data_IF_084423333862
#
_entry.id   IF_084423333862
#
_cell.length_a   1.000
_cell.length_b   1.000
_cell.length_c   1.000
_cell.angle_alpha   90.00
_cell.angle_beta   90.00
_cell.angle_gamma   90.00
#
_symmetry.space_group_name_H-M   'P 1'
#
loop_
_entity.id
_entity.type
_entity.pdbx_description
1 polymer ?
#
# COMPACT_ATOMS: atom_id res chain seq x y z
N UNK A 1 7.74 35.51 17.05
CA UNK A 1 7.51 35.33 16.05
C UNK A 1 7.54 33.53 15.49
N UNK A 2 6.07 32.85 15.61
CA UNK A 2 5.83 31.36 15.60
C UNK A 2 5.54 31.07 13.70
N UNK A 3 6.69 31.30 13.44
CA UNK A 3 6.74 30.53 11.88
C UNK A 3 6.73 29.03 12.17
N UNK A 4 5.72 28.31 12.39
CA UNK A 4 6.39 27.07 11.95
C UNK A 4 7.10 26.77 11.02
N UNK A 5 8.17 26.24 10.77
CA UNK A 5 8.92 26.39 9.59
C UNK A 5 8.47 25.56 8.85
N UNK A 6 7.56 25.91 7.32
CA UNK A 6 6.77 24.95 6.79
C UNK A 6 7.58 23.62 5.92
N UNK A 7 9.07 23.75 6.08
CA UNK A 7 10.11 22.95 5.49
C UNK A 7 10.35 21.77 6.67
N UNK A 8 10.44 21.86 8.08
CA UNK A 8 9.85 20.73 9.43
C UNK A 8 8.53 20.67 9.49
N UNK A 9 7.53 21.06 9.09
CA UNK A 9 6.28 20.33 8.98
C UNK A 9 6.64 19.34 7.82
N UNK A 10 6.65 19.73 6.31
CA UNK A 10 7.05 18.84 4.86
C UNK A 10 8.18 17.65 5.87
N UNK A 11 9.32 17.92 6.56
CA UNK A 11 10.04 16.95 6.69
C UNK A 11 9.15 16.02 7.89
N UNK A 12 8.29 16.40 8.96
CA UNK A 12 8.07 15.80 10.09
C UNK A 12 7.08 14.75 9.30
N UNK A 13 6.07 15.12 8.56
CA UNK A 13 4.86 14.67 7.52
C UNK A 13 5.58 13.53 6.63
N UNK A 14 6.50 13.56 6.23
CA UNK A 14 7.14 12.56 5.27
C UNK A 14 7.89 11.51 6.59
N UNK A 15 8.01 11.95 7.27
CA UNK A 15 8.47 10.81 8.48
C UNK A 15 7.25 9.79 8.90
N UNK A 16 6.33 10.80 8.91
CA UNK A 16 5.33 9.85 9.69
C UNK A 16 4.76 9.46 8.47
N UNK A 17 4.66 9.28 7.53
CA UNK A 17 4.12 8.64 6.26
C UNK A 17 5.00 7.31 6.25
N UNK A 18 6.43 7.68 6.08
CA UNK A 18 7.52 6.15 6.11
C UNK A 18 6.93 5.52 6.84
N UNK A 19 7.30 5.98 8.10
CA UNK A 19 6.71 5.13 9.88
C UNK A 19 5.72 4.47 9.76
N UNK A 20 4.30 5.34 8.84
CA UNK A 20 2.69 4.15 8.78
C UNK A 20 2.29 4.85 9.98
N UNK A 21 2.37 6.46 10.68
CA UNK A 21 1.94 6.93 11.42
C UNK A 21 0.74 7.39 11.31
N UNK A 22 0.97 7.90 9.82
CA UNK A 22 0.40 9.13 9.17
C UNK A 22 -0.94 8.44 8.35
N UNK A 23 -1.44 7.00 8.65
CA UNK A 23 -2.88 6.68 8.06
C UNK A 23 -3.38 6.17 8.46
N UNK A 24 -4.15 7.37 9.46
CA UNK A 24 -5.76 7.60 9.29
C UNK A 24 -6.61 7.13 8.46
N UNK A 25 -7.76 6.57 9.36
CA UNK A 25 -9.06 5.84 7.90
C UNK A 25 -9.59 7.45 8.14
N UNK A 26 -9.88 7.79 9.19
CA UNK A 26 -10.93 9.12 9.43
C UNK A 26 -10.54 10.29 9.01
N UNK A 27 -9.61 10.75 8.22
CA UNK A 27 -9.82 12.16 7.71
C UNK A 27 -8.65 11.80 6.07
N UNK A 28 -9.11 10.82 5.89
CA UNK A 28 -8.53 11.14 3.97
C UNK A 28 -8.38 12.10 3.34
N UNK A 29 -9.80 13.67 2.85
CA UNK A 29 -9.99 14.25 2.33
C UNK A 29 -8.88 15.65 3.05
N UNK A 30 -8.68 15.68 4.25
CA UNK A 30 -8.04 16.80 5.21
C UNK A 30 -6.53 16.26 4.73
N UNK A 31 -6.24 15.12 4.60
CA UNK A 31 -5.15 14.82 4.41
C UNK A 31 -4.49 15.31 2.82
N UNK A 32 -5.08 14.51 2.21
CA UNK A 32 -5.17 15.19 0.50
C UNK A 32 -4.77 16.48 0.35
N UNK A 33 -5.29 17.31 0.80
CA UNK A 33 -5.67 18.79 1.34
C UNK A 33 -4.18 19.72 1.36
N UNK A 34 -4.22 18.61 2.80
CA UNK A 34 -2.82 19.38 3.35
C UNK A 34 -1.67 18.91 2.80
N UNK A 35 -1.49 17.50 1.79
CA UNK A 35 -0.26 17.29 1.25
C UNK A 35 -0.66 18.18 0.00
N UNK A 36 -0.88 18.44 -0.60
CA UNK A 36 -1.18 19.40 -1.73
C UNK A 36 -0.78 20.54 -1.63
N UNK A 37 -1.08 21.41 -0.20
CA UNK A 37 -0.45 22.90 0.10
C UNK A 37 0.85 22.48 0.71
N UNK A 38 1.22 21.19 1.00
CA UNK A 38 2.62 20.83 1.27
C UNK A 38 3.78 20.76 0.16
N UNK A 39 3.00 21.02 -1.16
CA UNK A 39 3.45 20.53 -2.38
C UNK A 39 4.21 19.10 -2.27
N UNK A 40 3.64 18.13 -1.47
CA UNK A 40 4.08 16.67 -1.12
C UNK A 40 3.37 15.87 -2.08
N UNK A 41 4.35 15.67 -3.33
CA UNK A 41 4.01 14.69 -3.69
C UNK A 41 3.85 13.41 -3.37
N UNK A 42 2.53 12.61 -3.21
CA UNK A 42 2.62 11.65 -2.42
C UNK A 42 1.44 11.07 -3.27
N UNK A 43 1.32 9.93 -4.05
CA UNK A 43 0.31 8.84 -4.18
C UNK A 43 -0.36 8.27 -3.73
N UNK A 44 -1.86 8.34 -3.34
CA UNK A 44 -2.53 7.85 -2.21
C UNK A 44 -2.64 6.33 -2.20
N UNK A 45 -1.73 5.83 -3.45
CA UNK A 45 -1.73 4.35 -3.64
C UNK A 45 -0.37 4.09 -3.39
N UNK A 46 0.67 5.20 -2.92
CA UNK A 46 1.68 4.73 -2.09
C UNK A 46 2.20 4.39 -1.36
N UNK A 47 1.20 3.54 -0.73
CA UNK A 47 1.18 2.86 0.81
C UNK A 47 1.80 1.39 0.20
N UNK A 48 3.30 1.56 -0.19
CA UNK A 48 4.37 0.39 0.13
C UNK A 48 4.38 -0.12 1.29
N UNK A 49 4.84 1.04 2.17
CA UNK A 49 4.47 0.31 4.02
C UNK A 49 3.71 -0.51 4.66
N UNK A 50 2.62 -0.44 4.10
CA UNK A 50 1.22 -1.29 4.07
C UNK A 50 1.16 -2.14 3.69
N UNK A 51 1.40 -1.79 2.07
CA UNK A 51 1.64 -3.27 1.33
C UNK A 51 2.88 -4.01 1.63
N UNK A 52 3.68 -3.52 2.47
CA UNK A 52 5.08 -4.64 2.47
C UNK A 52 4.76 -4.80 4.47
N UNK A 53 3.93 -4.63 4.97
CA UNK A 53 3.82 -4.79 6.17
C UNK A 53 2.09 -5.84 6.21
N UNK A 54 1.33 -5.74 5.04
CA UNK A 54 0.40 -6.54 4.83
C UNK A 54 1.00 -7.94 4.22
N UNK A 55 2.17 -7.36 3.64
CA UNK A 55 2.56 -8.74 2.46
C UNK A 55 3.67 -10.06 3.62
N UNK A 56 3.95 -9.04 4.76
CA UNK A 56 4.74 -9.69 5.98
C UNK A 56 3.96 -10.77 6.56
N UNK A 57 2.79 -10.09 6.86
CA UNK A 57 1.54 -10.41 7.86
C UNK A 57 1.09 -11.74 7.28
N UNK A 58 0.65 -11.51 5.64
CA UNK A 58 -0.39 -12.52 5.08
C UNK A 58 0.52 -13.55 4.28
N UNK A 59 2.47 -13.06 4.57
CA UNK A 59 2.93 -14.11 3.63
C UNK A 59 2.56 -15.07 3.27
N UNK A 60 2.43 -16.38 4.69
CA UNK A 60 1.32 -17.46 3.85
C UNK A 60 0.79 -17.64 3.64
N UNK A 61 -0.62 -16.52 3.16
CA UNK A 61 -1.88 -16.83 2.57
C UNK A 61 -1.49 -16.46 1.12
N UNK A 62 -0.40 -15.55 1.24
CA UNK A 62 -0.09 -15.17 -0.31
C UNK A 62 0.52 -16.44 -1.11
N UNK A 63 1.45 -17.26 -0.68
CA UNK A 63 1.96 -18.49 -0.47
C UNK A 63 1.01 -19.39 -0.85
N UNK A 64 0.17 -19.34 -0.49
CA UNK A 64 -1.51 -20.24 -0.83
C UNK A 64 -2.04 -19.82 -1.81
N UNK A 65 -1.98 -18.97 -1.94
CA UNK A 65 -2.96 -18.10 -3.46
C UNK A 65 -1.79 -18.15 -4.73
N UNK A 66 -0.92 -18.00 -4.53
CA UNK A 66 0.40 -18.55 -5.47
C UNK A 66 -0.02 -20.11 -6.17
N UNK A 67 -0.33 -20.69 -4.86
CA UNK A 67 -0.25 -22.56 -5.43
C UNK A 67 -1.40 -23.08 -5.94
N UNK A 68 -2.68 -22.18 -5.70
CA UNK A 68 -4.04 -22.41 -5.87
C UNK A 68 -3.70 -21.86 -7.48
N UNK A 69 -3.37 -21.20 -7.56
CA UNK A 69 -3.49 -20.66 -9.39
C UNK A 69 -2.63 -21.27 -10.43
N UNK A 70 -1.18 -22.24 -9.50
CA UNK A 70 -0.90 -23.48 -10.28
C UNK A 70 -2.09 -24.33 -10.43
N UNK A 71 -2.82 -24.99 -9.50
CA UNK A 71 -3.05 -25.98 -9.61
C UNK A 71 -4.72 -25.62 -10.72
N UNK A 72 -4.89 -24.63 -10.09
CA UNK A 72 -6.23 -24.32 -11.37
C UNK A 72 -5.91 -24.61 -13.08
N UNK A 73 -4.56 -23.95 -13.27
CA UNK A 73 -4.02 -23.78 -14.41
C UNK A 73 -3.60 -25.29 -14.82
N UNK A 74 -3.22 -26.12 -14.19
CA UNK A 74 -2.85 -28.16 -14.44
C UNK A 74 -4.89 -28.62 -14.52
N UNK A 75 -5.25 -27.78 -14.00
CA UNK A 75 -6.63 -28.28 -14.20
C UNK A 75 -7.44 -27.97 -15.56
N UNK A 76 -7.18 -26.82 -15.77
CA UNK A 76 -7.41 -26.38 -17.25
C UNK A 76 -6.91 -27.19 -18.20
N UNK A 77 -5.67 -27.39 -18.14
CA UNK A 77 -4.82 -27.98 -18.98
C UNK A 77 -5.55 -29.66 -18.80
N UNK A 78 -5.88 -30.50 -17.92
CA UNK A 78 -6.17 -31.81 -18.03
C UNK A 78 -7.17 -31.89 -18.51
N UNK A 79 -8.43 -30.87 -17.98
CA UNK A 79 -9.84 -30.71 -18.63
C UNK A 79 -9.74 -30.78 -20.23
N UNK A 80 -8.85 -29.64 -20.94
CA UNK A 80 -8.52 -29.72 -22.51
C UNK A 80 -7.98 -30.55 -23.22
N UNK A 81 -6.72 -31.82 -22.49
CA UNK A 81 -6.84 -33.07 -22.86
C UNK A 81 -7.88 -34.44 -22.81
N UNK A 82 -9.12 -34.19 -21.65
CA UNK A 82 -9.96 -35.25 -21.44
C UNK A 82 -11.00 -34.72 -22.71
N UNK A 83 -11.43 -33.39 -23.26
CA UNK A 83 -12.60 -33.16 -24.35
C UNK A 83 -12.07 -33.51 -25.46
N UNK A 84 -10.66 -34.12 -25.80
CA UNK A 84 -9.88 -34.53 -27.10
C UNK A 84 -10.26 -35.72 -27.67
#
# INVERSE_FOLDING_TARGET
HYYADVDKTRIEIKRLIKEGEWDTKEFIEMRKELLEQLQIKHNPFDNEVILEKLSVENKEILEKLSALGKLEKSFEELEKLLKK
#
